data_IF_663073430038
#
_entry.id   IF_663073430038
#
_cell.length_a   1.000
_cell.length_b   1.000
_cell.length_c   1.000
_cell.angle_alpha   90.00
_cell.angle_beta   90.00
_cell.angle_gamma   90.00
#
_symmetry.space_group_name_H-M   'P 1'
#
loop_
_entity.id
_entity.type
_entity.pdbx_description
1 polymer ?
#
# COMPACT_ATOMS: atom_id res chain seq x y z
N UNK A 1 51.20 32.43 -18.91
CA UNK A 1 50.96 31.89 -19.55
C UNK A 1 49.93 30.66 -19.20
N UNK A 2 48.88 31.05 -18.58
CA UNK A 2 48.24 30.34 -17.46
C UNK A 2 47.27 28.94 -18.04
N UNK A 3 47.45 28.19 -18.13
CA UNK A 3 46.39 26.97 -18.47
C UNK A 3 45.06 26.79 -17.46
N UNK A 4 44.08 27.19 -17.85
CA UNK A 4 42.85 27.15 -17.17
C UNK A 4 42.38 25.88 -17.13
N UNK A 5 42.26 24.73 -15.98
CA UNK A 5 41.59 23.50 -15.92
C UNK A 5 40.27 23.37 -16.13
N UNK A 6 39.42 23.33 -16.98
CA UNK A 6 38.12 23.08 -17.14
C UNK A 6 37.78 21.68 -16.45
N UNK A 7 37.51 21.71 -15.15
CA UNK A 7 37.28 20.48 -14.72
C UNK A 7 35.03 20.81 -15.21
N UNK A 8 35.02 19.87 -15.45
CA UNK A 8 33.91 19.75 -16.69
C UNK A 8 33.63 18.43 -15.47
N UNK A 9 32.22 19.06 -14.45
CA UNK A 9 31.41 18.31 -13.76
C UNK A 9 30.67 17.22 -14.75
N UNK A 10 30.94 15.84 -14.78
CA UNK A 10 30.15 14.75 -15.59
C UNK A 10 29.13 14.62 -14.65
N UNK A 11 27.77 15.29 -14.76
CA UNK A 11 26.88 15.25 -13.80
C UNK A 11 25.85 14.08 -14.86
N UNK A 12 25.88 12.93 -14.02
CA UNK A 12 25.64 11.84 -13.88
C UNK A 12 23.96 11.76 -14.38
N UNK A 13 23.45 12.17 -15.18
CA UNK A 13 21.79 12.31 -15.14
C UNK A 13 21.14 10.51 -15.18
N UNK A 14 21.38 10.41 -13.60
CA UNK A 14 20.61 9.03 -13.66
C UNK A 14 19.01 9.14 -14.06
N UNK A 15 18.49 8.60 -15.12
CA UNK A 15 17.55 8.84 -15.61
C UNK A 15 16.19 8.30 -14.66
N UNK A 16 15.37 9.54 -14.35
CA UNK A 16 13.72 8.78 -13.78
C UNK A 16 13.71 7.42 -13.70
N UNK A 17 13.35 6.87 -12.41
CA UNK A 17 13.27 5.18 -12.78
C UNK A 17 11.68 5.31 -13.60
N UNK A 18 11.60 4.50 -14.52
CA UNK A 18 10.39 4.63 -14.86
C UNK A 18 9.20 3.52 -14.02
N UNK A 19 8.27 4.35 -13.80
CA UNK A 19 7.13 3.92 -12.70
C UNK A 19 6.95 2.08 -13.34
N UNK A 20 7.13 0.81 -12.89
CA UNK A 20 6.19 -0.32 -13.52
C UNK A 20 5.53 -0.04 -12.74
N UNK A 21 4.11 -0.27 -14.20
CA UNK A 21 2.89 -0.71 -14.00
C UNK A 21 3.05 -2.53 -13.88
N UNK A 22 2.22 -2.87 -13.23
CA UNK A 22 1.80 -4.24 -12.69
C UNK A 22 0.68 -4.88 -12.80
N UNK A 23 -0.17 -4.01 -12.67
CA UNK A 23 -1.90 -4.22 -12.45
C UNK A 23 -2.64 -2.95 -12.75
N UNK A 24 -3.20 -2.65 -13.46
CA UNK A 24 -4.13 -1.73 -12.89
C UNK A 24 -5.76 -1.90 -12.19
N UNK A 25 -5.71 -0.56 -11.51
CA UNK A 25 -7.36 -1.14 -10.28
C UNK A 25 -8.30 -1.92 -11.26
N UNK A 26 -8.81 -1.86 -12.20
CA UNK A 26 -9.66 -2.58 -12.82
C UNK A 26 -9.47 -4.22 -12.44
N UNK A 27 -8.25 -4.16 -13.37
CA UNK A 27 -8.04 -5.76 -12.86
C UNK A 27 -7.32 -6.50 -11.96
N UNK A 28 -7.09 -5.71 -10.46
CA UNK A 28 -7.10 -6.14 -9.36
C UNK A 28 -8.50 -6.13 -8.58
N UNK A 29 -9.77 -5.27 -9.25
CA UNK A 29 -10.98 -5.38 -8.60
C UNK A 29 -11.45 -6.88 -8.92
N UNK A 30 -11.12 -6.97 -10.20
CA UNK A 30 -11.86 -8.59 -11.25
C UNK A 30 -10.96 -9.71 -10.57
N UNK A 31 -9.65 -9.56 -10.53
CA UNK A 31 -8.98 -10.20 -9.93
C UNK A 31 -9.48 -10.75 -8.14
N UNK A 32 -9.69 -10.15 -8.02
CA UNK A 32 -10.34 -10.15 -5.77
C UNK A 32 -12.10 -10.52 -5.93
N UNK A 33 -12.77 -9.89 -7.02
CA UNK A 33 -14.27 -9.85 -6.74
C UNK A 33 -14.78 -10.51 -7.76
N UNK A 34 -14.17 -10.96 -8.99
CA UNK A 34 -14.84 -11.47 -10.01
C UNK A 34 -15.58 -10.51 -10.94
N UNK A 35 -16.98 -11.45 -11.24
CA UNK A 35 -18.34 -10.18 -11.20
C UNK A 35 -19.06 -9.42 -10.53
N UNK A 36 -18.42 -9.36 -9.19
CA UNK A 36 -19.08 -8.48 -7.93
C UNK A 36 -19.63 -6.90 -8.63
N UNK A 37 -20.01 -6.37 -7.96
CA UNK A 37 -21.05 -5.57 -8.32
C UNK A 37 -20.21 -4.20 -7.35
N UNK A 38 -19.17 -3.61 -7.21
CA UNK A 38 -18.45 -2.66 -6.64
C UNK A 38 -19.14 -1.57 -6.59
N UNK A 39 -19.61 -1.16 -5.38
CA UNK A 39 -20.29 -0.05 -4.79
C UNK A 39 -19.44 1.06 -3.68
N UNK A 40 -19.21 2.25 -4.67
CA UNK A 40 -17.95 3.41 -4.16
C UNK A 40 -18.62 3.73 -2.99
N UNK A 41 -18.09 4.12 -2.10
CA UNK A 41 -18.11 4.69 -0.92
C UNK A 41 -17.39 6.36 -0.47
N UNK A 42 -18.35 6.96 -0.63
CA UNK A 42 -17.60 8.27 -0.37
C UNK A 42 -17.17 8.70 1.31
N UNK A 43 -15.87 8.61 1.35
CA UNK A 43 -15.56 8.33 2.46
C UNK A 43 -14.36 9.02 2.82
N UNK A 44 -14.71 10.69 3.43
CA UNK A 44 -13.35 11.63 3.83
C UNK A 44 -13.38 11.28 5.89
N UNK A 45 -12.52 11.09 5.88
CA UNK A 45 -11.85 10.70 7.22
C UNK A 45 -11.93 12.14 7.79
N UNK A 46 -12.45 12.40 9.06
CA UNK A 46 -12.29 13.66 10.05
C UNK A 46 -10.70 13.38 10.66
N UNK A 47 -9.90 14.74 11.20
CA UNK A 47 -9.04 14.61 11.70
C UNK A 47 -9.28 13.86 12.96
N UNK A 48 -10.27 13.43 13.86
CA UNK A 48 -10.10 12.99 14.86
C UNK A 48 -9.64 10.96 14.40
N UNK A 49 -10.75 10.97 13.61
CA UNK A 49 -10.51 9.31 12.83
C UNK A 49 -9.10 9.26 12.59
N UNK A 50 -8.60 9.84 11.63
CA UNK A 50 -7.08 10.04 11.56
C UNK A 50 -6.31 10.05 12.71
N UNK A 51 -6.13 10.47 13.64
CA UNK A 51 -5.81 10.35 14.86
C UNK A 51 -5.90 9.30 15.86
N UNK A 52 -7.06 8.64 15.70
CA UNK A 52 -7.73 7.62 16.44
C UNK A 52 -6.87 6.07 15.84
N UNK A 53 -6.87 6.27 14.00
CA UNK A 53 -6.40 5.07 13.83
C UNK A 53 -5.09 5.33 13.54
N UNK A 54 -4.43 6.48 13.88
CA UNK A 54 -3.22 6.73 14.00
C UNK A 54 -2.34 6.17 15.47
N UNK A 55 -3.17 6.48 16.44
CA UNK A 55 -3.29 5.70 17.64
C UNK A 55 -3.32 4.46 17.84
N UNK A 56 -4.36 3.80 16.94
CA UNK A 56 -4.23 1.98 17.23
C UNK A 56 -3.40 1.33 16.01
N UNK A 57 -2.62 2.10 15.18
CA UNK A 57 -2.06 1.19 14.29
C UNK A 57 -1.00 2.20 14.24
N UNK A 58 -0.37 2.83 14.93
CA UNK A 58 0.89 3.38 15.15
C UNK A 58 0.97 3.95 13.89
N UNK A 59 0.47 4.49 12.53
CA UNK A 59 0.95 4.64 11.48
C UNK A 59 -0.21 6.02 10.98
N UNK A 60 0.65 6.99 10.58
CA UNK A 60 -0.23 8.25 10.33
C UNK A 60 -1.18 7.82 8.92
N UNK A 61 -2.40 8.09 8.69
CA UNK A 61 -3.45 8.56 8.01
C UNK A 61 -2.93 10.12 7.11
N UNK A 62 -2.35 9.88 5.94
CA UNK A 62 -1.79 11.26 4.84
C UNK A 62 -2.98 11.68 4.58
N UNK A 63 -3.58 10.80 3.68
CA UNK A 63 -4.67 11.24 3.21
C UNK A 63 -6.38 11.35 3.93
N UNK A 64 -6.85 12.40 3.80
CA UNK A 64 -8.69 12.63 4.39
C UNK A 64 -9.41 11.56 3.08
N UNK A 65 -9.00 11.76 2.19
CA UNK A 65 -10.53 10.89 0.98
C UNK A 65 -10.14 9.92 0.98
N UNK A 66 -10.70 8.58 0.94
CA UNK A 66 -10.26 7.02 0.85
C UNK A 66 -10.65 6.67 -0.63
N UNK A 67 -10.19 5.77 -1.66
CA UNK A 67 -10.77 4.98 -2.25
C UNK A 67 -11.23 3.78 -1.97
N UNK A 68 -12.55 3.57 -2.13
CA UNK A 68 -12.89 2.11 -1.22
C UNK A 68 -14.40 1.98 -1.77
N UNK A 69 -14.35 0.85 -1.99
CA UNK A 69 -15.66 0.24 -2.69
C UNK A 69 -16.43 -1.15 -1.73
N UNK A 70 -17.28 -0.81 -1.59
CA UNK A 70 -17.84 -2.43 -0.95
C UNK A 70 -18.77 -3.48 -1.34
N UNK A 71 -18.37 -4.23 -1.45
CA UNK A 71 -18.59 -5.58 -2.39
C UNK A 71 -20.39 -5.91 -2.51
N UNK A 72 -21.02 -6.67 -3.27
CA UNK A 72 -22.24 -7.21 -2.72
C UNK A 72 -22.09 -8.20 -2.08
N UNK A 73 -21.22 -9.17 -1.66
CA UNK A 73 -20.82 -9.70 -0.49
C UNK A 73 -20.59 -10.00 0.61
N UNK A 74 -20.57 -7.71 0.84
CA UNK A 74 -20.06 -7.48 2.06
C UNK A 74 -18.67 -6.71 2.56
N UNK A 75 -18.15 -7.80 1.76
CA UNK A 75 -16.32 -7.35 1.44
C UNK A 75 -15.95 -5.74 0.74
N UNK A 76 -14.47 -5.45 0.98
CA UNK A 76 -14.18 -4.39 0.42
C UNK A 76 -13.03 -4.16 -0.57
N UNK A 77 -12.89 -3.66 -1.47
CA UNK A 77 -12.21 -2.93 -2.57
C UNK A 77 -11.25 -1.66 -2.01
N UNK A 78 -10.03 -1.69 -1.47
CA UNK A 78 -9.17 -0.60 -1.31
C UNK A 78 -8.19 -0.34 -2.51
N UNK A 79 -8.19 0.86 -2.34
CA UNK A 79 -6.56 1.50 -3.10
C UNK A 79 -6.10 2.48 -2.48
N UNK A 80 -4.73 2.12 -2.60
CA UNK A 80 -3.59 2.91 -1.30
C UNK A 80 -2.78 3.20 -1.86
N UNK A 81 -1.91 3.79 -0.82
CA UNK A 81 0.29 4.03 -1.14
C UNK A 81 0.71 4.13 -0.04
N UNK A 82 2.07 3.76 -0.23
CA UNK A 82 2.94 3.95 0.60
C UNK A 82 4.22 4.30 -0.11
N UNK A 83 5.43 5.15 0.61
CA UNK A 83 6.12 5.88 0.33
C UNK A 83 7.00 4.50 0.31
N UNK A 84 7.77 4.45 -1.07
CA UNK A 84 8.82 3.45 -0.69
C UNK A 84 10.39 3.82 -0.25
N UNK A 85 11.13 4.07 -0.67
CA UNK A 85 12.38 4.85 -0.46
C UNK A 85 12.61 5.99 -0.64
N UNK A 86 11.53 6.71 -2.01
CA UNK A 86 11.51 7.87 -2.13
C UNK A 86 10.22 8.55 -2.79
N UNK A 87 10.04 6.83 -3.76
CA UNK A 87 8.54 7.30 -4.23
C UNK A 87 7.45 6.35 -3.90
N UNK A 88 6.32 6.49 -4.34
CA UNK A 88 4.87 6.05 -3.85
C UNK A 88 5.09 4.56 -4.88
N UNK A 89 4.46 3.87 -3.52
CA UNK A 89 3.82 2.59 -3.99
C UNK A 89 2.46 2.20 -3.85
N UNK A 90 1.75 2.43 -5.26
CA UNK A 90 0.09 2.17 -5.36
C UNK A 90 0.31 0.68 -5.25
N UNK A 91 -0.76 0.10 -4.10
CA UNK A 91 -1.56 -0.99 -3.86
C UNK A 91 -2.99 -1.46 -4.03
N UNK A 92 -3.55 -2.38 -4.24
CA UNK A 92 -4.46 -3.04 -3.79
C UNK A 92 -5.12 -3.62 -2.94
N UNK A 93 -5.62 -3.96 -1.97
CA UNK A 93 -6.52 -4.68 -0.93
C UNK A 93 -7.97 -5.24 -0.86
N UNK A 94 -8.10 -6.60 -0.83
CA UNK A 94 -8.96 -6.90 -0.64
C UNK A 94 -9.48 -7.23 0.90
N UNK A 95 -10.70 -6.95 1.59
CA UNK A 95 -10.71 -7.33 3.04
C UNK A 95 -12.16 -8.00 3.06
N UNK A 96 -12.12 -9.32 3.76
CA UNK A 96 -13.75 -9.94 4.11
C UNK A 96 -14.18 -8.25 5.08
N UNK A 97 -15.67 -9.06 4.73
CA UNK A 97 -16.86 -8.44 5.91
C UNK A 97 -16.50 -8.54 7.20
N UNK A 98 -15.38 -9.15 7.45
CA UNK A 98 -15.27 -8.87 8.61
C UNK A 98 -13.57 -7.78 8.87
N UNK A 99 -13.41 -7.16 7.53
CA UNK A 99 -11.99 -7.08 7.99
C UNK A 99 -10.25 -7.05 7.79
N UNK A 100 -10.82 -8.47 7.38
CA UNK A 100 -9.47 -9.65 7.00
C UNK A 100 -9.02 -9.38 5.98
N UNK A 101 -7.72 -9.33 5.99
CA UNK A 101 -7.04 -9.74 4.39
C UNK A 101 -7.26 -10.61 3.55
N UNK A 102 -7.53 -10.47 2.62
CA UNK A 102 -8.41 -11.51 1.43
C UNK A 102 -7.11 -11.67 0.84
N UNK A 103 -6.56 -10.23 0.10
CA UNK A 103 -5.98 -10.12 -0.98
C UNK A 103 -4.81 -9.00 -0.93
N UNK A 104 -3.94 -8.79 -1.78
CA UNK A 104 -3.23 -7.64 -1.54
C UNK A 104 -2.47 -7.76 -3.10
N UNK A 105 -2.53 -6.40 -3.85
CA UNK A 105 -1.86 -6.18 -5.28
C UNK A 105 -0.89 -4.93 -5.27
N UNK A 106 0.67 -5.30 -5.76
CA UNK A 106 1.05 -4.27 -6.25
C UNK A 106 0.56 -3.88 -7.76
N UNK A 107 0.02 -2.42 -7.56
CA UNK A 107 -0.06 -1.60 -9.01
C UNK A 107 0.53 -1.25 -10.18
N UNK A 108 1.70 -0.03 -9.03
CA UNK A 108 2.63 0.59 -9.44
C UNK A 108 3.67 0.75 -8.44
N UNK A 109 4.44 0.45 -9.15
CA UNK A 109 6.03 0.80 -8.49
C UNK A 109 7.16 1.72 -8.88
N UNK A 110 7.14 3.20 -8.49
CA UNK A 110 7.99 3.73 -8.98
C UNK A 110 9.69 3.96 -8.69
N UNK A 111 10.24 2.52 -7.59
CA UNK A 111 11.59 2.97 -7.22
C UNK A 111 12.17 2.83 -8.45
N UNK A 112 13.44 2.61 -8.43
CA UNK A 112 14.53 1.90 -9.03
C UNK A 112 14.74 0.37 -8.32
N UNK A 113 14.20 0.04 -7.24
CA UNK A 113 14.69 -0.99 -6.62
C UNK A 113 13.82 -1.52 -5.12
N UNK A 114 13.91 -2.84 -4.98
CA UNK A 114 12.84 -2.93 -4.16
C UNK A 114 11.66 -3.91 -4.75
N UNK A 115 11.24 -3.85 -5.58
CA UNK A 115 10.20 -4.43 -6.47
C UNK A 115 9.50 -5.86 -5.66
N UNK A 116 10.92 -6.35 -5.04
CA UNK A 116 10.37 -7.82 -5.13
C UNK A 116 9.22 -7.93 -4.24
N UNK A 117 8.60 -7.48 -3.33
CA UNK A 117 7.06 -7.29 -2.96
C UNK A 117 6.19 -7.70 -3.91
N UNK A 118 6.63 -7.42 -5.08
CA UNK A 118 5.34 -8.03 -5.92
C UNK A 118 5.09 -9.45 -6.05
N UNK A 119 6.29 -10.01 -5.47
CA UNK A 119 5.91 -11.37 -5.28
C UNK A 119 5.16 -11.98 -4.39
N UNK A 120 4.05 -12.96 -4.85
CA UNK A 120 3.01 -13.62 -4.38
C UNK A 120 2.92 -13.83 -3.28
N UNK A 121 3.97 -14.98 -2.88
CA UNK A 121 4.36 -15.81 -1.47
C UNK A 121 4.64 -14.79 -0.54
N UNK A 122 5.54 -13.56 -0.40
CA UNK A 122 5.58 -12.55 0.08
C UNK A 122 4.25 -11.99 0.81
N UNK A 123 3.39 -11.51 -0.24
CA UNK A 123 1.73 -10.79 -0.30
C UNK A 123 0.92 -11.54 0.25
N UNK A 124 1.09 -13.00 -0.03
CA UNK A 124 0.35 -14.17 0.88
C UNK A 124 0.67 -14.33 2.56
N UNK A 125 1.75 -13.45 2.78
CA UNK A 125 1.73 -13.66 4.60
C UNK A 125 1.06 -12.90 5.30
N UNK A 126 0.43 -11.45 4.29
CA UNK A 126 -1.35 -10.66 5.23
C UNK A 126 -2.05 -11.71 4.84
N UNK A 127 -2.54 -12.56 4.33
CA UNK A 127 -3.58 -13.31 4.39
C UNK A 127 -4.18 -13.01 5.77
N UNK A 128 -5.97 -13.54 5.57
CA UNK A 128 -6.26 -13.72 6.60
C UNK A 128 -5.63 -12.94 8.60
N UNK A 129 -4.85 -11.89 8.17
CA UNK A 129 -4.73 -10.84 9.00
C UNK A 129 -6.06 -10.16 9.33
N UNK A 130 -6.56 -10.04 10.67
CA UNK A 130 -7.19 -9.48 10.81
C UNK A 130 -7.60 -7.78 11.71
N UNK A 131 -8.23 -6.99 12.02
CA UNK A 131 -7.77 -6.09 12.63
C UNK A 131 -7.43 -6.02 14.02
N UNK A 132 -7.49 -7.24 14.88
CA UNK A 132 -6.60 -7.47 16.13
C UNK A 132 -5.28 -7.57 16.03
N UNK A 133 -4.55 -7.84 15.03
CA UNK A 133 -3.23 -8.16 15.20
C UNK A 133 -2.39 -7.60 14.48
N UNK A 134 -2.18 -6.69 15.12
CA UNK A 134 -0.50 -6.12 14.58
C UNK A 134 0.52 -6.82 14.10
N UNK A 135 0.83 -6.37 12.87
CA UNK A 135 1.77 -6.78 12.18
C UNK A 135 3.29 -6.32 12.50
N UNK A 136 4.44 -6.83 12.39
CA UNK A 136 5.86 -6.69 12.71
C UNK A 136 7.22 -7.16 11.59
N UNK A 137 7.22 -6.19 10.52
CA UNK A 137 8.02 -6.38 9.68
C UNK A 137 9.38 -6.71 10.40
N UNK A 138 9.19 -8.20 9.86
CA UNK A 138 10.61 -8.91 10.62
C UNK A 138 10.61 -10.23 11.16
N UNK A 139 9.20 -9.92 11.73
CA UNK A 139 8.82 -10.96 12.43
C UNK A 139 7.57 -11.54 11.72
N UNK A 140 5.87 -11.01 11.77
CA UNK A 140 5.15 -11.95 11.47
C UNK A 140 5.22 -11.97 9.47
N UNK A 141 5.93 -10.71 9.58
CA UNK A 141 6.18 -10.44 7.37
C UNK A 141 7.86 -10.08 7.74
N UNK A 142 8.02 -11.19 6.79
CA UNK A 142 8.93 -11.47 6.47
C UNK A 142 9.92 -10.21 5.55
N UNK A 143 11.79 -10.32 5.91
CA UNK A 143 11.75 -8.84 5.14
C UNK A 143 12.46 -9.84 3.70
N UNK A 144 12.54 -8.85 2.71
CA UNK A 144 13.56 -9.69 1.28
C UNK A 144 14.36 -8.46 1.40
N UNK A 145 16.06 -9.32 0.98
CA UNK A 145 16.99 -8.41 1.39
C UNK A 145 17.10 -7.35 0.01
N UNK A 146 17.31 -6.11 0.20
CA UNK A 146 17.28 -5.14 -0.98
C UNK A 146 16.01 -4.03 -1.12
N UNK A 147 14.69 -5.18 -0.52
CA UNK A 147 13.23 -4.14 -0.15
C UNK A 147 12.57 -4.09 0.83
N UNK A 148 13.77 -3.96 2.43
CA UNK A 148 13.59 -3.34 3.44
C UNK A 148 12.49 -2.78 3.29
N UNK A 149 12.39 -1.24 2.80
CA UNK A 149 11.57 -0.03 2.91
C UNK A 149 10.60 -0.48 2.25
N UNK A 150 10.12 -0.90 1.17
CA UNK A 150 8.57 -1.31 0.48
C UNK A 150 8.43 -2.31 1.61
N UNK A 151 9.03 -3.78 2.48
CA UNK A 151 8.31 -4.61 3.08
C UNK A 151 8.34 -4.11 4.51
N UNK A 152 8.65 -3.09 4.80
CA UNK A 152 8.09 -2.49 6.12
C UNK A 152 7.25 -1.45 6.03
N UNK A 153 6.94 -0.85 4.68
CA UNK A 153 5.65 0.53 4.54
C UNK A 153 4.73 0.26 3.96
N UNK A 154 4.58 -1.48 3.59
CA UNK A 154 3.55 -1.88 2.84
C UNK A 154 2.69 -2.47 4.34
N UNK A 155 3.90 -3.47 5.53
CA UNK A 155 3.14 -3.79 6.50
C UNK A 155 2.40 -2.62 7.58
N UNK A 156 3.24 -1.59 7.58
CA UNK A 156 2.53 -0.59 8.35
C UNK A 156 1.29 0.00 7.48
N UNK A 157 1.11 0.05 5.92
CA UNK A 157 0.05 0.18 5.19
C UNK A 157 -0.99 -0.33 5.52
N UNK A 158 -0.84 -1.96 5.56
CA UNK A 158 -1.74 -3.27 5.97
C UNK A 158 -2.88 -2.96 7.70
N UNK A 159 -1.47 -2.49 8.26
CA UNK A 159 -1.72 -2.26 10.00
C UNK A 159 -2.73 -1.27 9.82
N UNK A 160 -2.27 -0.12 8.89
CA UNK A 160 -3.43 0.99 9.30
C UNK A 160 -4.38 0.70 8.55
N UNK A 161 -4.59 -0.15 7.55
CA UNK A 161 -5.79 0.13 6.64
C UNK A 161 -6.90 -1.29 7.45
N UNK A 162 -6.19 -2.05 8.09
CA UNK A 162 -7.16 -3.02 9.16
C UNK A 162 -7.54 -2.31 10.01
N UNK A 163 -7.10 -1.34 10.67
CA UNK A 163 -7.44 -0.63 11.66
C UNK A 163 -8.11 0.54 11.08
N UNK A 164 -8.61 1.09 10.01
CA UNK A 164 -9.06 1.78 9.11
C UNK A 164 -10.54 1.17 8.87
N UNK A 165 -10.73 0.03 8.95
CA UNK A 165 -11.55 -0.90 8.91
C UNK A 165 -12.21 -0.81 10.06
N UNK A 166 -11.60 -1.42 10.83
CA UNK A 166 -12.27 -1.85 12.52
C UNK A 166 -13.04 -0.44 13.20
N UNK A 167 -12.64 0.92 13.11
CA UNK A 167 -12.94 2.08 13.45
C UNK A 167 -13.26 2.47 12.84
N UNK A 168 -13.74 3.03 11.38
CA UNK A 168 -14.33 3.71 10.61
C UNK A 168 -15.39 2.56 9.19
N UNK A 169 -14.70 1.61 8.50
CA UNK A 169 -15.42 1.08 7.06
C UNK A 169 -16.71 0.34 7.63
N UNK A 170 -16.35 -0.30 9.18
CA UNK A 170 -17.25 -1.37 9.37
C UNK A 170 -18.75 -0.57 10.06
N UNK A 171 -18.81 0.74 10.50
CA UNK A 171 -19.88 1.43 10.67
C UNK A 171 -20.31 2.32 9.41
N UNK A 172 -19.70 1.83 8.27
CA UNK A 172 -20.82 2.36 7.12
C UNK A 172 -21.42 1.91 6.15
#
# INVERSE_FOLDING_TARGET
TGLASVAGGFMLLVPPSEARVYMTPGEAAKLFWGNQKLIPISLKLSRQQRNDIKEASGVAVRASKMAVWKTESGGWFVLDSVIGKHEYIDYAVALSDKGSVKAIEILVYREGYGDAVVNPRWRAQFYDKDPSRQLTHGKEIMNISGATLSCRHITDGINRLTKMWELVFSKV
#
